data_IF_722193662087
#
_entry.id   IF_722193662087
#
_cell.length_a   1.000
_cell.length_b   1.000
_cell.length_c   1.000
_cell.angle_alpha   90.00
_cell.angle_beta   90.00
_cell.angle_gamma   90.00
#
_symmetry.space_group_name_H-M   'P 1'
#
loop_
_entity.id
_entity.type
_entity.pdbx_description
1 polymer ?
#
# COMPACT_ATOMS: atom_id res chain seq x y z
N UNK A 1 -12.50 17.16 11.36
CA UNK A 1 -11.55 16.63 10.24
C UNK A 1 -10.06 16.16 11.06
N UNK A 2 -10.46 15.11 11.68
CA UNK A 2 -9.17 14.76 11.87
C UNK A 2 -8.02 13.94 10.99
N UNK A 3 -6.88 14.87 10.77
CA UNK A 3 -5.82 14.36 9.88
C UNK A 3 -5.31 13.19 10.88
N UNK A 4 -5.19 12.40 9.82
CA UNK A 4 -4.00 11.18 10.33
C UNK A 4 -2.63 12.08 9.99
N UNK A 5 -2.54 12.35 11.10
CA UNK A 5 -1.03 13.50 9.69
C UNK A 5 0.22 12.79 9.54
N UNK A 6 0.37 11.63 10.28
CA UNK A 6 1.56 11.08 9.86
C UNK A 6 1.48 9.55 8.57
N UNK A 7 1.04 8.65 8.89
CA UNK A 7 0.81 7.95 8.08
C UNK A 7 -0.43 7.74 7.57
N UNK A 8 -0.90 8.34 6.36
CA UNK A 8 -2.29 7.76 6.59
C UNK A 8 -3.00 6.56 5.33
N UNK A 9 -4.15 6.57 4.53
CA UNK A 9 -4.34 5.15 3.93
C UNK A 9 -3.50 4.93 2.78
N UNK A 10 -2.47 5.55 2.21
CA UNK A 10 -2.02 5.41 1.15
C UNK A 10 -0.65 4.72 1.51
N UNK A 11 -0.09 5.14 3.38
CA UNK A 11 1.08 4.44 3.46
C UNK A 11 0.52 3.31 4.13
N UNK A 12 -0.32 3.01 4.46
CA UNK A 12 -1.09 1.55 4.97
C UNK A 12 -0.97 0.83 3.51
N UNK A 13 -1.58 1.15 2.43
CA UNK A 13 -1.33 -0.11 1.47
C UNK A 13 0.23 -0.30 0.65
N UNK A 14 1.58 1.34 1.18
CA UNK A 14 2.54 0.70 0.86
C UNK A 14 3.64 -0.72 1.92
N UNK A 15 2.96 0.16 2.87
CA UNK A 15 3.33 -0.66 3.68
C UNK A 15 2.58 -2.38 3.99
N UNK A 16 1.77 -2.84 2.95
CA UNK A 16 0.79 -3.98 3.05
C UNK A 16 1.57 -4.32 1.82
N UNK A 17 2.16 -3.88 1.13
CA UNK A 17 2.70 -4.40 -0.48
C UNK A 17 4.36 -4.81 0.29
N UNK A 18 4.75 -4.16 1.03
CA UNK A 18 6.08 -4.03 1.82
C UNK A 18 6.39 -5.34 2.23
N UNK A 19 5.36 -5.81 3.31
CA UNK A 19 4.86 -7.15 4.16
C UNK A 19 5.08 -8.07 3.31
N UNK A 20 3.74 -8.02 2.20
CA UNK A 20 3.42 -9.30 1.47
C UNK A 20 3.67 -9.30 -0.10
N UNK A 21 4.49 -8.36 -0.24
CA UNK A 21 4.24 -8.32 -2.03
C UNK A 21 3.47 -8.19 -2.90
N UNK A 22 3.48 -8.75 -4.10
CA UNK A 22 2.11 -8.61 -4.70
C UNK A 22 1.20 -9.42 -4.64
N UNK A 23 0.13 -8.38 -4.75
CA UNK A 23 -1.33 -8.50 -4.18
C UNK A 23 -2.54 -7.96 -5.60
N UNK A 24 -3.48 -8.85 -5.10
CA UNK A 24 -4.68 -8.46 -6.33
C UNK A 24 -5.17 -7.56 -5.48
N UNK A 25 -6.12 -6.17 -6.61
CA UNK A 25 -6.85 -5.44 -5.22
C UNK A 25 -7.73 -6.24 -4.35
N UNK A 26 -8.26 -7.66 -4.41
CA UNK A 26 -8.75 -8.26 -3.60
C UNK A 26 -7.99 -8.59 -1.98
N UNK A 27 -6.96 -8.75 -2.75
CA UNK A 27 -6.22 -9.56 -1.56
C UNK A 27 -6.04 -8.02 -0.83
N UNK A 28 -5.49 -7.06 -1.55
CA UNK A 28 -4.87 -6.07 -0.74
C UNK A 28 -5.33 -5.00 0.21
N UNK A 29 -7.08 -5.24 -0.44
CA UNK A 29 -8.04 -4.89 0.94
C UNK A 29 -8.81 -5.74 2.02
N UNK A 30 -8.02 -6.92 1.94
CA UNK A 30 -8.35 -7.98 2.66
C UNK A 30 -7.41 -8.17 3.71
N UNK A 31 -5.71 -7.53 3.29
CA UNK A 31 -4.45 -7.08 4.26
C UNK A 31 -4.42 -6.37 4.73
N UNK A 32 -5.09 -5.40 3.82
CA UNK A 32 -4.92 -3.15 4.56
C UNK A 32 -6.34 -3.17 5.58
N UNK A 33 -7.01 -4.18 5.68
CA UNK A 33 -8.32 -3.51 6.19
C UNK A 33 -9.02 -2.23 5.97
N UNK A 34 -8.54 -1.84 4.69
CA UNK A 34 -9.34 -0.80 4.20
C UNK A 34 -10.71 -0.91 3.45
N UNK A 35 -11.72 -0.02 2.86
CA UNK A 35 -12.60 -0.09 2.26
C UNK A 35 -12.34 -0.01 0.58
N UNK A 36 -13.10 -0.75 0.41
CA UNK A 36 -13.07 -0.63 -1.39
C UNK A 36 -12.64 0.32 -2.75
N UNK A 37 -13.49 1.10 -1.86
CA UNK A 37 -13.61 2.88 -2.44
C UNK A 37 -12.02 3.26 -2.30
N UNK A 38 -11.52 3.19 -0.86
CA UNK A 38 -10.08 3.51 -0.42
C UNK A 38 -8.94 3.29 -0.82
N UNK A 39 -9.20 1.29 -1.24
CA UNK A 39 -8.18 0.84 -1.60
C UNK A 39 -8.41 1.68 -3.39
N UNK A 40 -9.22 1.55 -4.35
CA UNK A 40 -9.31 1.91 -5.17
C UNK A 40 -8.40 3.31 -6.14
N UNK A 41 -9.32 4.69 -4.55
CA UNK A 41 -8.38 5.84 -5.32
C UNK A 41 -7.17 5.43 -4.73
N UNK A 42 -6.44 5.27 -3.52
CA UNK A 42 -5.16 5.35 -2.90
C UNK A 42 -4.22 4.82 -3.87
N UNK A 43 -4.65 3.16 -4.75
CA UNK A 43 -4.24 2.31 -5.97
C UNK A 43 -3.85 3.09 -7.29
N UNK A 44 -4.89 3.96 -7.27
CA UNK A 44 -4.62 5.12 -8.71
C UNK A 44 -3.66 6.24 -7.83
N UNK A 45 -3.53 6.89 -7.14
CA UNK A 45 -2.89 7.85 -6.66
C UNK A 45 -1.33 7.50 -6.96
N UNK A 46 -1.43 6.06 -6.03
CA UNK A 46 -0.08 5.82 -5.88
C UNK A 46 0.77 5.35 -7.64
N UNK A 47 -0.04 4.90 -8.46
CA UNK A 47 0.35 4.38 -9.46
C UNK A 47 0.59 5.91 -9.99
N UNK A 48 0.03 7.18 -10.12
CA UNK A 48 0.23 8.15 -10.41
C UNK A 48 1.58 8.29 -10.50
N UNK A 49 2.00 8.56 -9.33
CA UNK A 49 3.09 9.04 -7.98
C UNK A 49 3.91 8.00 -8.58
N UNK A 50 4.14 6.93 -9.05
CA UNK A 50 5.25 6.02 -9.85
C UNK A 50 5.97 4.86 -8.47
N UNK A 51 4.91 4.66 -7.49
CA UNK A 51 5.46 4.42 -6.03
C UNK A 51 4.76 2.60 -6.01
N UNK A 52 4.07 2.47 -7.04
CA UNK A 52 3.36 1.18 -7.19
C UNK A 52 3.25 0.70 -8.74
N UNK A 53 3.32 -0.34 -9.26
CA UNK A 53 3.18 -0.74 -10.68
C UNK A 53 1.98 -2.25 -10.79
N UNK A 54 1.18 -2.29 -11.94
CA UNK A 54 0.35 -3.29 -12.01
C UNK A 54 0.83 -3.85 -13.07
N UNK A 55 0.42 -5.40 -12.68
CA UNK A 55 0.26 -6.32 -13.94
C UNK A 55 -1.05 -6.97 -14.00
N UNK A 56 -1.37 -6.44 -15.66
CA UNK A 56 -2.56 -7.70 -16.20
C UNK A 56 -1.92 -9.10 -16.00
N UNK A 57 -3.15 -10.53 -15.31
CA UNK A 57 -2.87 -11.49 -15.49
C UNK A 57 -3.00 -11.88 -17.02
N UNK A 58 -2.26 -12.80 -18.07
CA UNK A 58 -2.91 -12.94 -19.18
C UNK A 58 -4.05 -14.04 -19.03
N UNK A 59 -3.99 -14.89 -17.97
CA UNK A 59 -5.09 -15.75 -18.28
C UNK A 59 -6.05 -15.66 -17.05
N UNK A 60 -7.11 -16.02 -17.97
CA UNK A 60 -8.33 -15.64 -16.89
C UNK A 60 -8.48 -16.35 -15.42
N UNK A 61 -8.49 -15.34 -13.89
CA UNK A 61 -9.37 -14.41 -14.08
C UNK A 61 -8.92 -12.99 -14.43
N UNK A 62 -7.53 -13.01 -14.89
CA UNK A 62 -7.37 -11.81 -15.90
C UNK A 62 -6.79 -10.81 -14.12
N UNK A 63 -6.50 -10.90 -13.15
CA UNK A 63 -6.81 -9.97 -11.73
C UNK A 63 -5.76 -8.72 -11.91
N UNK A 64 -5.72 -7.70 -11.80
CA UNK A 64 -4.43 -6.55 -11.52
C UNK A 64 -4.06 -7.27 -10.36
N UNK A 65 -3.00 -7.28 -10.60
CA UNK A 65 -1.26 -7.91 -9.47
C UNK A 65 -0.85 -6.55 -9.21
N UNK A 66 -0.90 -5.83 -7.77
CA UNK A 66 0.10 -4.63 -7.63
C UNK A 66 0.90 -5.07 -6.66
N UNK A 67 2.48 -4.03 -7.07
CA UNK A 67 3.24 -4.14 -6.27
C UNK A 67 3.89 -2.89 -6.71
N UNK A 68 4.97 -2.77 -5.21
CA UNK A 68 6.13 -1.81 -5.04
C UNK A 68 6.73 -1.65 -6.06
N UNK A 69 7.01 -0.34 -6.79
CA UNK A 69 8.23 -0.49 -7.69
C UNK A 69 9.70 -0.13 -6.46
N UNK A 70 10.75 0.22 -7.69
CA UNK A 70 12.00 0.20 -6.88
C UNK A 70 11.80 1.69 -5.92
N UNK A 71 11.38 2.30 -6.42
CA UNK A 71 11.08 3.66 -5.87
C UNK A 71 10.16 2.99 -4.42
N UNK A 72 9.15 2.88 -4.81
CA UNK A 72 7.87 2.39 -3.65
C UNK A 72 8.83 1.68 -2.40
N UNK A 73 9.52 0.64 -2.72
CA UNK A 73 9.87 0.11 -1.85
C UNK A 73 10.95 0.97 -0.83
N UNK A 74 11.81 1.59 -1.47
CA UNK A 74 12.59 2.34 -0.59
C UNK A 74 11.27 3.56 0.45
N UNK A 75 10.16 3.84 -0.18
CA UNK A 75 9.29 4.85 0.46
C UNK A 75 8.98 4.48 1.46
N UNK A 76 8.47 2.74 1.44
CA UNK A 76 7.52 1.84 2.25
C UNK A 76 8.57 1.67 3.39
N UNK A 77 9.51 1.52 2.75
CA UNK A 77 10.69 1.12 4.06
C UNK A 77 10.44 1.81 5.28
N UNK A 78 11.14 3.15 4.59
CA UNK A 78 10.84 4.40 5.56
C UNK A 78 9.52 4.48 6.15
N UNK A 79 8.50 3.91 5.90
CA UNK A 79 6.97 4.47 6.18
C UNK A 79 6.71 3.76 7.48
N UNK A 80 7.32 2.46 7.00
CA UNK A 80 7.48 1.23 8.30
C UNK A 80 8.50 1.70 9.29
N UNK A 81 9.76 2.10 9.19
CA UNK A 81 10.52 2.76 10.30
C UNK A 81 9.67 3.96 10.70
N UNK A 82 9.24 4.45 10.42
CA UNK A 82 8.37 5.84 10.86
C UNK A 82 7.59 4.78 12.20
N UNK A 83 6.44 4.13 11.43
CA UNK A 83 5.11 3.74 12.25
C UNK A 83 5.88 2.59 13.33
N UNK A 84 7.23 2.23 13.14
CA UNK A 84 7.97 1.40 13.94
C UNK A 84 8.15 2.48 15.25
N UNK A 85 8.57 3.52 15.01
CA UNK A 85 9.27 4.79 15.99
C UNK A 85 8.05 5.25 17.03
N UNK A 86 7.03 4.93 16.06
CA UNK A 86 5.35 5.63 16.89
C UNK A 86 4.86 4.68 17.59
N UNK A 87 5.20 2.84 17.27
CA UNK A 87 4.58 2.09 18.07
C UNK A 87 5.83 1.94 19.49
N UNK A 88 6.86 2.14 19.45
CA UNK A 88 7.46 2.35 20.64
C UNK A 88 6.88 2.80 21.80
N UNK A 89 6.12 2.33 22.27
CA UNK A 89 6.22 3.16 24.02
C UNK A 89 7.36 3.27 25.06
N UNK A 90 7.87 4.65 24.67
CA UNK A 90 8.81 4.79 26.08
C UNK A 90 8.39 5.45 26.87
N UNK A 91 7.54 4.30 28.15
CA UNK A 91 7.21 4.38 29.60
C UNK A 91 7.74 3.56 30.25
#
# INVERSE_FOLDING_TARGET
>A
MQRKIIIDEAGVLMITLLKYGRLSLLELREKSDLSNQTVYNNVKRLLEMGLIQEELEQEFPRRRLISLTEKGKRVAEKLEEIEGELSKNDL
#
